data_IF_239220694990
#
_entry.id   IF_239220694990
#
_cell.length_a   1.000
_cell.length_b   1.000
_cell.length_c   1.000
_cell.angle_alpha   90.00
_cell.angle_beta   90.00
_cell.angle_gamma   90.00
#
_symmetry.space_group_name_H-M   'P 1'
#
loop_
_entity.id
_entity.type
_entity.pdbx_description
1 polymer ?
#
# COMPACT_ATOMS: atom_id res chain seq x y z
N UNK A 1 -15.50 2.65 -5.64
CA UNK A 1 -14.06 3.65 -5.36
C UNK A 1 -13.20 2.16 -6.12
N UNK A 2 -11.97 2.06 -6.10
CA UNK A 2 -10.96 1.17 -6.67
C UNK A 2 -11.08 -0.06 -5.69
N UNK A 3 -11.26 0.25 -4.52
CA UNK A 3 -11.14 -0.15 -3.29
C UNK A 3 -12.51 -1.42 -3.44
N UNK A 4 -13.18 -0.63 -3.45
CA UNK A 4 -15.12 -1.53 -3.61
C UNK A 4 -14.96 -2.54 -4.58
N UNK A 5 -14.43 -2.30 -5.69
CA UNK A 5 -14.42 -3.21 -6.72
C UNK A 5 -14.18 -4.08 -6.16
N UNK A 6 -12.68 -3.88 -5.70
CA UNK A 6 -12.06 -5.65 -5.14
C UNK A 6 -12.65 -6.60 -4.31
N UNK A 7 -13.77 -5.68 -3.27
CA UNK A 7 -14.29 -6.27 -2.60
C UNK A 7 -16.20 -6.63 -3.12
N UNK A 8 -15.98 -6.33 -4.24
CA UNK A 8 -17.17 -7.08 -5.01
C UNK A 8 -16.91 -8.50 -5.99
N UNK A 9 -15.46 -8.22 -6.49
CA UNK A 9 -14.63 -9.51 -6.63
C UNK A 9 -14.63 -10.67 -6.00
N UNK A 10 -14.30 -9.86 -4.92
CA UNK A 10 -14.02 -11.49 -3.66
C UNK A 10 -15.24 -11.54 -3.34
N UNK A 11 -16.57 -11.38 -3.40
CA UNK A 11 -17.94 -11.69 -3.09
C UNK A 11 -18.43 -12.56 -4.63
N UNK A 12 -17.89 -11.97 -5.51
CA UNK A 12 -18.38 -12.52 -6.73
C UNK A 12 -17.47 -14.05 -7.01
N UNK A 13 -16.57 -14.00 -6.89
CA UNK A 13 -15.66 -14.97 -6.68
C UNK A 13 -15.81 -16.03 -5.85
N UNK A 14 -16.34 -16.01 -4.29
CA UNK A 14 -16.74 -16.80 -3.34
C UNK A 14 -18.05 -17.54 -3.80
N UNK A 15 -19.06 -16.71 -4.23
CA UNK A 15 -20.32 -16.94 -4.77
C UNK A 15 -20.20 -17.76 -5.85
N UNK A 16 -19.02 -17.70 -6.65
CA UNK A 16 -18.82 -18.66 -7.80
C UNK A 16 -18.43 -20.21 -7.00
N UNK A 17 -17.80 -19.73 -6.11
CA UNK A 17 -16.70 -20.89 -5.11
C UNK A 17 -15.30 -20.79 -5.94
N UNK A 18 -15.13 -20.24 -5.88
CA UNK A 18 -13.60 -20.20 -6.32
C UNK A 18 -12.78 -20.13 -4.75
N UNK A 19 -11.54 -21.22 -5.21
CA UNK A 19 -10.68 -21.27 -3.99
C UNK A 19 -10.08 -19.94 -3.71
N UNK A 20 -9.18 -19.85 -2.97
CA UNK A 20 -8.82 -18.59 -2.54
C UNK A 20 -7.26 -18.35 -3.35
N UNK A 21 -7.39 -19.59 -3.95
CA UNK A 21 -5.82 -19.02 -4.70
C UNK A 21 -6.19 -19.00 -6.31
N UNK A 22 -7.46 -18.78 -6.68
CA UNK A 22 -8.11 -18.45 -7.54
C UNK A 22 -7.55 -17.26 -8.19
N UNK A 23 -6.88 -16.73 -9.55
CA UNK A 23 -6.58 -15.65 -9.99
C UNK A 23 -7.81 -14.37 -9.76
N UNK A 24 -9.06 -15.27 -9.70
CA UNK A 24 -9.63 -14.17 -9.57
C UNK A 24 -10.77 -14.13 -8.53
N UNK A 25 -9.97 -15.07 -7.26
CA UNK A 25 -10.94 -14.68 -5.80
C UNK A 25 -9.36 -14.01 -5.37
N UNK A 26 -9.43 -12.75 -5.23
CA UNK A 26 -8.54 -11.67 -4.60
C UNK A 26 -8.23 -11.70 -3.09
N UNK A 27 -7.52 -11.80 -2.54
CA UNK A 27 -6.82 -12.15 -0.98
C UNK A 27 -5.94 -10.96 -0.65
N UNK A 28 -5.11 -10.17 -1.73
CA UNK A 28 -4.32 -8.44 -1.24
C UNK A 28 -4.51 -7.62 -2.06
N UNK A 29 -4.60 -6.33 -1.78
CA UNK A 29 -4.82 -5.26 -2.83
C UNK A 29 -3.23 -4.54 -2.32
N UNK A 30 -2.64 -4.11 -3.32
CA UNK A 30 -1.48 -3.17 -3.79
C UNK A 30 -2.25 -1.68 -3.54
N UNK A 31 -1.65 -1.09 -2.91
CA UNK A 31 -2.42 0.70 -3.05
C UNK A 31 -0.84 1.36 -2.91
N UNK A 32 -0.25 1.65 -4.05
CA UNK A 32 1.00 2.08 -4.00
C UNK A 32 0.89 3.82 -4.21
N UNK A 33 -0.25 4.29 -3.51
CA UNK A 33 -0.57 5.51 -3.74
C UNK A 33 -1.24 6.59 -2.89
N UNK A 34 -0.72 7.94 -2.24
CA UNK A 34 -1.66 7.69 -0.71
C UNK A 34 -1.89 9.39 -1.28
N UNK A 35 -2.70 9.80 0.03
CA UNK A 35 -2.67 11.21 0.00
C UNK A 35 -2.43 11.53 1.46
N UNK A 36 -2.59 12.71 1.96
CA UNK A 36 -2.03 13.41 3.07
C UNK A 36 -2.83 12.93 3.89
N UNK A 37 -2.91 12.26 5.03
CA UNK A 37 -3.66 12.33 6.17
C UNK A 37 -4.65 13.14 6.87
N UNK A 38 -5.80 13.44 7.03
CA UNK A 38 -6.67 14.37 7.42
C UNK A 38 -7.25 14.01 9.06
N UNK A 39 -6.85 12.70 9.35
CA UNK A 39 -7.08 12.20 10.96
C UNK A 39 -8.53 11.60 11.09
N UNK A 40 -9.08 11.95 10.18
CA UNK A 40 -10.91 11.85 10.00
C UNK A 40 -11.29 10.07 9.93
N UNK A 41 -11.83 9.34 11.48
CA UNK A 41 -11.67 7.83 11.38
C UNK A 41 -12.80 7.25 10.16
N UNK A 42 -13.60 8.28 9.47
CA UNK A 42 -14.84 7.97 8.78
C UNK A 42 -14.30 8.51 7.50
N UNK A 43 -13.02 8.63 7.13
CA UNK A 43 -12.74 9.03 5.90
C UNK A 43 -13.19 7.55 5.08
N UNK A 44 -13.37 8.43 3.72
CA UNK A 44 -14.16 7.37 3.12
C UNK A 44 -13.01 6.18 2.34
N UNK A 45 -11.91 6.19 2.39
CA UNK A 45 -10.37 5.62 1.90
C UNK A 45 -10.34 4.32 3.72
N UNK A 46 -9.99 4.75 4.33
CA UNK A 46 -10.07 3.75 6.17
C UNK A 46 -11.47 3.28 5.92
N UNK A 47 -12.64 3.65 5.73
CA UNK A 47 -14.17 2.88 5.91
C UNK A 47 -13.58 1.83 5.19
N UNK A 48 -13.30 2.16 3.51
CA UNK A 48 -13.33 1.15 2.62
C UNK A 48 -12.11 -0.15 2.70
N UNK A 49 -10.62 0.04 3.30
CA UNK A 49 -9.81 -0.65 3.93
C UNK A 49 -10.39 -1.57 4.55
N UNK A 50 -10.98 -0.67 6.03
CA UNK A 50 -11.45 -1.86 6.67
C UNK A 50 -12.37 -2.55 6.39
N UNK A 51 -13.50 -2.18 5.14
CA UNK A 51 -14.40 -3.19 4.58
C UNK A 51 -13.53 -4.53 4.06
N UNK A 52 -12.59 -3.96 2.93
CA UNK A 52 -11.62 -4.91 2.22
C UNK A 52 -11.32 -6.19 3.08
N UNK A 53 -10.96 -5.93 4.31
CA UNK A 53 -10.21 -6.47 5.32
C UNK A 53 -11.11 -7.75 6.13
N UNK A 54 -12.33 -6.67 6.18
CA UNK A 54 -13.34 -7.70 6.81
C UNK A 54 -14.04 -8.97 5.99
N UNK A 55 -13.91 -8.72 4.26
CA UNK A 55 -13.97 -9.78 3.61
C UNK A 55 -12.61 -10.46 2.67
N UNK A 56 -11.63 -10.25 4.08
CA UNK A 56 -10.31 -10.77 3.78
C UNK A 56 -9.19 -10.91 2.60
N UNK A 57 -9.66 -9.39 2.12
CA UNK A 57 -8.69 -9.01 1.25
C UNK A 57 -7.63 -7.99 1.99
N UNK A 58 -6.44 -8.34 2.11
CA UNK A 58 -5.43 -7.68 2.93
C UNK A 58 -4.66 -6.61 2.12
N UNK A 59 -5.55 -5.76 3.01
CA UNK A 59 -4.80 -3.89 2.27
C UNK A 59 -3.17 -3.45 2.18
N UNK A 60 -2.24 -3.67 1.59
CA UNK A 60 -1.22 -3.02 1.72
C UNK A 60 -1.01 -2.12 1.12
N UNK A 61 -0.04 -0.65 1.61
CA UNK A 61 0.18 0.46 1.35
C UNK A 61 1.15 1.11 0.93
N UNK A 62 1.73 1.80 -0.24
CA UNK A 62 2.72 2.81 -0.36
C UNK A 62 2.57 4.11 1.40
N UNK A 63 3.66 4.06 2.02
CA UNK A 63 3.79 4.54 3.11
C UNK A 63 3.51 6.09 3.02
N UNK A 64 4.29 6.81 1.68
CA UNK A 64 4.10 7.76 1.21
C UNK A 64 5.84 8.32 1.12
N UNK A 65 5.94 9.04 -0.06
CA UNK A 65 6.88 9.86 -0.37
C UNK A 65 7.55 11.07 0.10
N UNK A 66 6.43 11.90 1.41
CA UNK A 66 6.73 12.88 2.18
C UNK A 66 7.89 13.06 3.38
N UNK A 67 8.49 11.68 3.56
CA UNK A 67 9.35 12.08 4.52
C UNK A 67 10.33 13.15 4.42
N UNK A 68 11.24 13.69 5.34
CA UNK A 68 12.07 12.97 6.76
C UNK A 68 11.00 13.24 8.03
N UNK A 69 10.34 14.30 7.54
CA UNK A 69 9.50 14.67 8.98
C UNK A 69 8.52 13.63 9.62
N UNK A 70 8.13 13.59 10.66
CA UNK A 70 7.52 12.86 12.04
C UNK A 70 6.20 13.47 11.37
N UNK A 71 5.44 12.11 11.22
CA UNK A 71 3.99 12.33 10.88
C UNK A 71 3.67 12.57 9.57
N UNK A 72 4.30 12.41 8.02
CA UNK A 72 4.88 12.27 7.35
C UNK A 72 3.89 11.11 6.27
N UNK A 73 3.55 9.87 7.26
CA UNK A 73 3.01 8.87 6.90
C UNK A 73 1.48 9.23 6.46
N UNK A 74 1.66 8.35 4.62
CA UNK A 74 0.22 9.17 4.08
C UNK A 74 -1.33 7.90 4.54
N UNK A 75 -2.36 8.71 4.16
CA UNK A 75 -3.13 7.45 3.99
C UNK A 75 -3.47 6.93 2.49
N UNK A 76 -3.68 5.71 2.53
CA UNK A 76 -4.25 4.79 2.89
C UNK A 76 -3.17 4.12 4.51
N UNK A 77 -1.88 4.40 4.27
CA UNK A 77 -0.87 3.25 4.85
C UNK A 77 -0.79 3.25 6.66
N UNK A 78 -1.62 5.18 6.91
CA UNK A 78 -2.11 5.23 8.03
C UNK A 78 -2.89 4.17 8.90
N UNK A 79 -3.68 3.58 7.93
CA UNK A 79 -4.55 3.49 9.35
C UNK A 79 -4.27 1.69 9.75
N UNK A 80 -4.67 1.82 10.49
CA UNK A 80 -4.80 0.25 11.57
C UNK A 80 -4.88 -1.01 10.94
N UNK A 81 -5.44 -0.69 9.97
CA UNK A 81 -6.78 -2.24 9.47
C UNK A 81 -5.39 -2.53 7.86
N UNK A 82 -4.53 -1.77 7.28
CA UNK A 82 -3.42 -1.45 6.83
C UNK A 82 -2.39 -1.65 6.67
N UNK A 83 -1.34 -2.83 5.79
CA UNK A 83 0.31 -2.78 5.95
C UNK A 83 0.61 -1.78 5.34
N UNK A 84 1.01 -0.72 6.24
CA UNK A 84 1.89 0.57 5.45
C UNK A 84 3.52 -0.11 5.28
N UNK A 85 3.78 0.48 4.03
CA UNK A 85 5.17 -0.41 3.56
C UNK A 85 6.44 0.84 3.38
N UNK A 86 7.34 1.38 3.71
CA UNK A 86 8.26 2.36 4.06
C UNK A 86 9.36 1.89 2.67
N UNK A 87 10.13 2.33 2.57
CA UNK A 87 11.82 2.18 1.34
C UNK A 87 12.55 2.38 2.12
N UNK A 88 13.75 1.17 1.74
CA UNK A 88 14.95 1.29 1.94
C UNK A 88 15.41 1.17 0.82
N UNK A 89 17.39 1.54 1.13
CA UNK A 89 17.93 1.71 -0.18
C UNK A 89 18.31 0.30 -0.31
N UNK A 90 19.50 -0.63 -1.48
CA UNK A 90 19.68 -1.63 -1.57
C UNK A 90 21.31 -1.38 -0.62
N UNK A 91 22.12 -0.55 -0.87
CA UNK A 91 23.35 0.16 -0.28
C UNK A 91 22.96 1.31 -0.18
N UNK A 92 23.41 1.42 1.21
CA UNK A 92 23.95 0.75 2.55
C UNK A 92 22.91 0.18 3.24
N UNK A 93 21.39 -0.34 2.65
CA UNK A 93 20.58 -0.18 3.37
C UNK A 93 20.19 0.70 4.65
N UNK A 94 19.94 1.78 3.95
CA UNK A 94 19.80 3.51 5.20
C UNK A 94 17.78 3.08 4.55
N UNK A 95 17.23 3.49 5.52
CA UNK A 95 15.85 4.33 5.29
C UNK A 95 15.69 5.50 4.65
N UNK A 96 15.05 5.19 3.10
CA UNK A 96 15.06 6.57 2.33
C UNK A 96 14.61 7.66 2.78
N UNK A 97 15.58 8.62 2.47
CA UNK A 97 15.35 10.18 3.32
C UNK A 97 13.81 10.35 3.28
N UNK A 98 12.91 9.85 2.26
CA UNK A 98 11.70 10.15 1.33
C UNK A 98 10.68 9.09 2.07
N UNK A 99 11.12 8.45 2.12
CA UNK A 99 10.16 7.17 2.74
C UNK A 99 9.72 7.83 3.69
N UNK A 100 8.06 7.96 3.67
CA UNK A 100 6.85 8.48 5.07
C UNK A 100 7.19 7.40 6.20
N UNK A 101 7.04 8.68 7.06
CA UNK A 101 7.72 8.52 8.89
C UNK A 101 6.01 9.00 9.55
N UNK A 102 5.97 8.02 10.92
CA UNK A 102 5.03 7.81 11.87
C UNK A 102 5.98 8.77 12.71
N UNK A 103 5.21 8.71 13.72
CA UNK A 103 3.65 8.31 13.88
C UNK A 103 2.63 8.73 12.86
N UNK A 104 1.46 8.22 12.90
CA UNK A 104 0.09 8.49 12.61
C UNK A 104 -0.65 9.94 13.32
N UNK A 105 -1.67 10.59 12.94
CA UNK A 105 -1.90 11.74 13.94
C UNK A 105 -2.83 10.79 14.71
N UNK A 106 -3.18 9.54 14.62
CA UNK A 106 -3.84 8.81 15.81
C UNK A 106 -2.82 8.33 16.97
N UNK A 107 -1.45 9.02 16.76
CA UNK A 107 -0.48 8.76 16.93
C UNK A 107 0.44 6.96 16.92
N UNK A 108 -0.27 5.88 16.03
CA UNK A 108 0.17 4.69 16.43
C UNK A 108 1.54 4.57 15.20
N UNK A 109 2.02 3.27 15.57
CA UNK A 109 3.41 3.20 14.96
C UNK A 109 2.95 2.98 13.50
N UNK A 110 3.98 3.48 12.48
CA UNK A 110 3.49 3.34 11.19
C UNK A 110 5.12 3.60 10.55
N UNK A 111 5.30 3.50 9.11
CA UNK A 111 4.81 2.17 8.57
C UNK A 111 4.87 0.93 9.55
N UNK A 112 4.71 -0.24 9.34
CA UNK A 112 4.40 -1.53 9.65
C UNK A 112 5.85 -2.24 9.70
N UNK A 113 6.31 -1.95 8.19
CA UNK A 113 7.47 -2.52 7.63
C UNK A 113 8.33 -1.87 6.78
N UNK A 114 9.17 -2.22 6.44
CA UNK A 114 9.90 -1.37 5.29
C UNK A 114 10.92 -2.43 4.18
N UNK A 115 10.66 -2.01 2.81
CA UNK A 115 11.41 -2.83 1.96
C UNK A 115 11.63 -2.62 0.85
N UNK A 116 12.60 -2.81 0.25
CA UNK A 116 13.78 -2.56 -1.03
C UNK A 116 12.73 -1.45 -1.77
N UNK A 117 13.22 0.02 -2.10
CA UNK A 117 12.17 1.05 -2.49
C UNK A 117 12.68 1.66 -3.57
N UNK A 118 14.34 1.98 -3.46
CA UNK A 118 15.22 2.77 -4.27
C UNK A 118 15.81 1.81 -5.56
N UNK A 119 15.96 2.66 -6.51
CA UNK A 119 16.67 1.92 -7.64
C UNK A 119 15.91 0.80 -8.07
N UNK A 120 14.92 0.39 -8.30
CA UNK A 120 14.07 -1.01 -8.28
C UNK A 120 13.98 -0.87 -10.28
N UNK A 121 14.38 -2.19 -10.57
CA UNK A 121 14.17 -2.57 -12.28
C UNK A 121 12.53 -2.86 -12.10
N UNK A 122 11.82 -1.96 -12.83
CA UNK A 122 10.81 -2.70 -13.63
C UNK A 122 10.00 -2.36 -14.52
N UNK A 123 8.89 -3.13 -14.75
CA UNK A 123 9.01 -3.04 -16.29
C UNK A 123 8.44 -1.80 -16.79
N UNK A 124 8.12 -1.80 -18.08
CA UNK A 124 7.88 -0.11 -18.54
C UNK A 124 6.86 0.19 -18.90
N UNK A 125 5.86 1.01 -19.63
CA UNK A 125 5.11 1.21 -20.67
C UNK A 125 5.00 1.63 -21.71
N UNK A 126 6.86 1.45 -21.80
CA UNK A 126 7.51 1.82 -22.97
C UNK A 126 7.21 0.58 -24.10
N UNK A 127 6.64 -0.28 -23.86
CA UNK A 127 6.84 -1.47 -24.83
C UNK A 127 7.17 -3.09 -23.64
N UNK A 128 6.80 -3.98 -24.54
CA UNK A 128 6.72 -5.17 -23.83
C UNK A 128 7.71 -5.84 -23.56
N UNK A 129 9.36 -5.39 -23.68
CA UNK A 129 10.40 -5.72 -23.10
C UNK A 129 11.20 -4.79 -22.54
N UNK A 130 10.09 -3.49 -22.39
CA UNK A 130 10.96 -2.31 -21.83
C UNK A 130 11.12 -2.39 -20.40
N UNK A 131 12.26 -2.02 -19.84
CA UNK A 131 12.31 -1.81 -18.30
C UNK A 131 13.06 -0.51 -17.78
N UNK A 132 12.71 0.18 -16.71
CA UNK A 132 12.71 1.53 -16.58
C UNK A 132 13.33 1.44 -14.36
N UNK A 133 14.14 1.83 -14.46
CA UNK A 133 14.01 1.95 -12.85
C UNK A 133 13.84 3.24 -12.35
N UNK A 134 13.18 2.67 -11.04
CA UNK A 134 12.12 3.47 -10.13
C UNK A 134 12.47 3.27 -8.94
N UNK A 135 12.43 4.65 -8.19
CA UNK A 135 12.61 4.98 -6.77
C UNK A 135 11.02 5.14 -6.28
N UNK A 136 10.68 5.03 -4.98
CA UNK A 136 9.27 5.48 -4.38
C UNK A 136 9.27 4.31 -3.47
N UNK A 137 8.25 4.51 -2.17
CA UNK A 137 7.65 3.79 -1.09
C UNK A 137 6.49 2.80 -2.26
N UNK A 138 6.00 3.25 -3.07
CA UNK A 138 5.59 2.83 -4.77
C UNK A 138 5.75 1.48 -4.98
N UNK A 139 7.27 1.54 -4.98
CA UNK A 139 7.96 0.21 -5.17
C UNK A 139 8.61 -1.01 -4.17
N UNK A 140 8.51 -0.86 -2.87
CA UNK A 140 8.76 -1.17 -2.09
C UNK A 140 7.25 -2.13 -1.29
N UNK A 141 5.58 -1.35 -1.74
CA UNK A 141 5.12 -1.80 -1.32
C UNK A 141 5.02 -3.18 -2.25
N UNK A 142 4.63 -3.35 -3.24
CA UNK A 142 4.32 -4.69 -3.86
C UNK A 142 5.52 -5.69 -3.97
#
# INVERSE_FOLDING_TARGET
MAIEHCIEKKAQAEAAGLPETDPMNPNIMNMSWGVPDDGDPDDPIRVACRAAFEVRIGPVAAAGNSGPAPGSIMLPACDSGVVGVGAVTFMPFDVWEYSGRGPTLEGLIKPDMVFYGVRVLTASSRGDEAYVVKSGTSFSAP
#
